data_IF_688101982309
#
_entry.id   IF_688101982309
#
_cell.length_a   1.000
_cell.length_b   1.000
_cell.length_c   1.000
_cell.angle_alpha   90.00
_cell.angle_beta   90.00
_cell.angle_gamma   90.00
#
_symmetry.space_group_name_H-M   'P 1'
#
loop_
_entity.id
_entity.type
_entity.pdbx_description
1 polymer ?
#
# COMPACT_ATOMS: atom_id res chain seq x y z
N UNK A 1 -39.89 -19.15 24.55
CA UNK A 1 -39.38 -20.69 25.21
C UNK A 1 -38.21 -20.96 25.25
N UNK A 2 -37.53 -20.77 26.70
CA UNK A 2 -37.10 -20.88 27.87
C UNK A 2 -36.30 -22.19 27.68
N UNK A 3 -35.68 -22.28 28.37
CA UNK A 3 -34.89 -23.57 28.86
C UNK A 3 -33.09 -23.65 28.31
N UNK A 4 -31.61 -24.07 28.47
CA UNK A 4 -31.27 -24.30 30.04
C UNK A 4 -30.18 -24.07 29.50
N UNK A 5 -29.29 -23.35 30.87
CA UNK A 5 -28.23 -23.20 31.20
C UNK A 5 -28.09 -24.70 32.13
N UNK A 6 -26.94 -25.23 31.93
CA UNK A 6 -25.76 -26.14 32.81
C UNK A 6 -24.47 -25.85 32.52
N UNK A 7 -23.76 -26.10 33.92
CA UNK A 7 -22.77 -25.88 34.34
C UNK A 7 -22.29 -26.92 35.26
N UNK A 8 -20.66 -26.45 35.13
CA UNK A 8 -19.90 -27.27 36.18
C UNK A 8 -19.24 -28.15 35.33
N UNK A 9 -17.76 -28.68 35.99
CA UNK A 9 -16.80 -28.28 36.68
C UNK A 9 -15.39 -28.06 36.47
N UNK A 10 -14.67 -27.18 36.96
CA UNK A 10 -13.13 -26.88 37.10
C UNK A 10 -12.37 -28.12 38.17
N UNK A 11 -11.64 -28.24 37.65
CA UNK A 11 -10.77 -29.09 38.29
C UNK A 11 -8.90 -28.74 38.16
N UNK A 12 -9.08 -28.27 39.55
CA UNK A 12 -7.42 -27.99 39.82
C UNK A 12 -6.41 -28.93 40.22
N UNK A 13 -5.03 -28.82 39.06
CA UNK A 13 -3.91 -29.44 39.56
C UNK A 13 -2.62 -29.06 40.22
N UNK A 14 -2.41 -27.86 41.17
CA UNK A 14 -1.04 -27.74 41.12
C UNK A 14 -0.28 -28.80 41.38
N UNK A 15 0.64 -28.55 40.99
CA UNK A 15 2.08 -29.05 41.43
C UNK A 15 3.21 -28.97 41.12
N UNK A 16 4.26 -28.90 42.07
CA UNK A 16 5.78 -27.90 41.86
C UNK A 16 7.08 -28.56 41.51
N UNK A 17 7.81 -28.32 40.93
CA UNK A 17 9.26 -28.65 41.42
C UNK A 17 10.19 -28.03 39.73
N UNK A 18 11.14 -27.00 40.20
CA UNK A 18 12.03 -26.88 40.63
C UNK A 18 13.68 -27.92 39.94
N UNK A 19 14.63 -26.87 39.25
CA UNK A 19 16.00 -27.30 39.15
C UNK A 19 16.04 -27.93 38.06
N UNK A 20 17.18 -27.76 37.10
CA UNK A 20 18.47 -27.54 37.40
C UNK A 20 19.10 -26.91 35.78
N UNK A 21 20.20 -25.78 36.04
CA UNK A 21 21.78 -25.87 35.09
C UNK A 21 22.07 -26.94 34.56
N UNK A 22 22.56 -26.68 33.86
CA UNK A 22 23.64 -27.32 33.24
C UNK A 22 24.06 -27.17 31.74
N UNK A 23 25.64 -26.28 31.32
CA UNK A 23 26.54 -26.14 30.33
C UNK A 23 27.83 -26.68 30.55
N UNK A 24 28.65 -26.99 29.59
CA UNK A 24 28.70 -26.64 28.04
C UNK A 24 29.26 -27.87 27.44
N UNK A 25 29.89 -27.68 26.81
CA UNK A 25 31.24 -28.04 25.54
C UNK A 25 31.08 -28.88 24.55
N UNK A 26 31.50 -28.64 23.33
CA UNK A 26 31.56 -29.40 21.92
C UNK A 26 32.34 -28.70 21.06
N UNK A 27 33.47 -28.50 21.31
CA UNK A 27 34.10 -27.50 20.40
C UNK A 27 34.67 -28.44 18.96
N UNK A 28 35.42 -27.58 17.67
CA UNK A 28 36.01 -28.32 16.79
C UNK A 28 35.46 -27.96 15.10
N UNK A 29 35.19 -27.21 14.55
CA UNK A 29 36.55 -26.05 14.20
C UNK A 29 36.74 -25.64 12.73
N UNK A 30 37.74 -24.51 12.98
CA UNK A 30 38.25 -24.54 11.46
C UNK A 30 37.56 -24.12 10.20
N UNK A 31 38.00 -22.81 9.66
CA UNK A 31 37.43 -22.06 8.31
C UNK A 31 37.87 -20.78 8.06
N UNK A 32 39.02 -20.19 8.37
CA UNK A 32 39.02 -18.55 8.13
C UNK A 32 39.59 -18.26 6.57
N UNK A 33 38.62 -17.75 6.04
CA UNK A 33 39.15 -16.72 4.67
C UNK A 33 38.70 -15.89 4.22
N UNK A 34 38.59 -14.41 3.99
CA UNK A 34 37.92 -13.32 3.63
C UNK A 34 37.73 -13.35 2.30
N UNK A 35 36.22 -13.47 2.20
CA UNK A 35 36.24 -12.96 0.93
C UNK A 35 35.49 -11.24 0.60
N UNK A 36 36.26 -10.96 -0.06
CA UNK A 36 36.12 -9.32 -0.51
C UNK A 36 34.57 -9.02 -1.14
N UNK A 37 34.18 -7.55 -0.89
CA UNK A 37 32.75 -7.03 -1.27
C UNK A 37 33.74 -6.22 -2.58
N UNK A 38 32.55 -6.46 -3.55
CA UNK A 38 32.61 -6.24 -4.52
C UNK A 38 31.57 -5.33 -5.18
N UNK A 39 31.17 -3.59 -4.97
CA UNK A 39 30.49 -3.44 -6.26
C UNK A 39 28.95 -2.77 -5.45
N UNK A 40 29.13 -1.75 -4.75
CA UNK A 40 28.26 -0.25 -4.63
C UNK A 40 28.81 0.32 -5.61
N UNK A 41 27.49 0.05 -6.99
CA UNK A 41 27.84 1.32 -8.23
C UNK A 41 26.96 2.55 -7.75
N UNK A 42 27.93 3.61 -7.61
CA UNK A 42 27.70 4.82 -7.51
C UNK A 42 27.39 5.49 -8.51
N UNK A 43 25.91 5.96 -9.22
CA UNK A 43 26.00 6.42 -10.15
C UNK A 43 25.84 7.81 -9.83
N UNK A 44 26.86 8.64 -10.72
CA UNK A 44 27.64 9.94 -10.74
C UNK A 44 26.55 10.76 -10.41
N UNK A 45 26.31 12.03 -9.69
CA UNK A 45 25.55 13.30 -10.08
C UNK A 45 26.52 14.04 -10.56
N UNK A 46 26.23 14.34 -12.08
CA UNK A 46 26.96 15.68 -12.90
C UNK A 46 25.87 15.36 -14.22
N UNK A 47 25.16 16.52 -14.73
CA UNK A 47 25.65 17.54 -14.85
C UNK A 47 24.11 18.38 -14.81
N UNK A 48 23.69 19.50 -14.20
CA UNK A 48 23.09 20.57 -14.14
C UNK A 48 23.20 21.71 -12.92
N UNK A 49 24.55 22.50 -13.51
CA UNK A 49 24.84 23.64 -13.04
C UNK A 49 25.07 24.33 -14.05
N UNK A 50 24.23 25.82 -14.09
CA UNK A 50 23.55 26.49 -13.02
C UNK A 50 22.76 27.38 -13.80
N UNK A 51 21.22 28.11 -13.50
CA UNK A 51 20.96 29.32 -13.07
C UNK A 51 20.63 29.78 -11.58
N UNK A 52 21.47 30.76 -10.97
CA UNK A 52 21.27 30.59 -9.63
C UNK A 52 20.66 32.17 -9.57
N UNK A 53 19.14 32.11 -8.96
CA UNK A 53 17.97 33.24 -8.83
C UNK A 53 17.75 32.19 -7.83
N UNK A 54 17.49 32.28 -6.28
CA UNK A 54 16.19 32.19 -5.29
C UNK A 54 16.40 30.74 -4.58
N UNK A 55 17.60 30.46 -4.58
CA UNK A 55 17.56 29.48 -3.13
C UNK A 55 17.66 29.80 -1.63
N UNK A 56 16.58 30.72 -1.54
CA UNK A 56 16.70 31.25 -0.01
C UNK A 56 15.20 31.66 0.19
N UNK A 57 13.91 30.91 0.16
CA UNK A 57 12.75 31.22 0.26
C UNK A 57 11.90 29.64 -0.05
N UNK A 58 12.51 28.78 1.18
CA UNK A 58 11.41 27.35 1.11
C UNK A 58 11.95 27.04 3.14
N UNK A 59 12.54 28.04 3.44
CA UNK A 59 12.57 27.61 5.23
C UNK A 59 11.58 28.43 5.84
N UNK A 60 10.88 29.00 5.90
CA UNK A 60 10.32 30.35 6.89
C UNK A 60 8.97 30.31 6.76
N UNK A 61 7.94 29.21 6.08
CA UNK A 61 6.53 29.25 6.03
C UNK A 61 6.10 27.67 6.46
N UNK A 62 7.15 27.04 6.77
CA UNK A 62 6.58 25.71 7.54
C UNK A 62 5.44 26.06 8.70
N UNK A 63 4.14 25.48 8.44
CA UNK A 63 3.08 25.92 9.24
C UNK A 63 2.77 24.56 9.89
N UNK A 64 3.01 23.86 11.00
CA UNK A 64 2.06 23.04 11.97
C UNK A 64 0.33 23.36 11.47
N UNK A 65 -0.27 22.54 11.21
CA UNK A 65 -1.51 22.76 10.54
C UNK A 65 -2.74 21.83 11.50
N UNK A 66 -3.51 21.83 12.17
CA UNK A 66 -4.41 21.10 12.54
C UNK A 66 -4.88 19.85 12.34
N UNK A 67 -4.92 18.62 12.92
CA UNK A 67 -5.01 17.79 12.85
C UNK A 67 -6.20 17.28 11.85
N UNK A 68 -7.10 17.62 12.83
CA UNK A 68 -8.61 17.88 12.18
C UNK A 68 -8.68 18.26 10.52
N UNK A 69 -8.04 19.61 10.33
CA UNK A 69 -8.09 19.61 8.72
C UNK A 69 -7.20 19.32 7.56
N UNK A 70 -6.21 18.63 8.32
CA UNK A 70 -5.46 17.83 7.39
C UNK A 70 -6.22 16.57 6.93
N UNK A 71 -6.87 15.68 8.17
CA UNK A 71 -7.68 14.70 7.92
C UNK A 71 -9.06 15.29 6.80
N UNK A 72 -9.65 16.34 7.15
CA UNK A 72 -10.93 17.02 6.73
C UNK A 72 -10.60 16.97 4.78
N UNK A 73 -9.38 17.54 4.79
CA UNK A 73 -8.71 17.91 3.26
C UNK A 73 -8.58 16.53 2.38
N UNK A 74 -7.99 15.24 3.23
CA UNK A 74 -7.76 14.20 2.46
C UNK A 74 -9.49 13.64 2.34
N UNK A 75 -10.42 13.52 3.07
CA UNK A 75 -11.40 13.09 2.90
C UNK A 75 -12.70 13.69 2.28
N UNK A 76 -12.36 15.24 1.78
CA UNK A 76 -12.74 15.84 0.64
C UNK A 76 -12.23 15.77 -0.67
N UNK A 77 -10.81 15.59 -0.66
CA UNK A 77 -10.14 15.59 -2.11
C UNK A 77 -10.55 14.32 -2.45
N UNK A 78 -10.52 12.67 -1.15
CA UNK A 78 -10.62 11.56 -1.78
C UNK A 78 -12.03 10.97 -1.84
N UNK A 79 -13.47 11.89 -1.39
CA UNK A 79 -14.45 11.61 -1.75
C UNK A 79 -15.13 10.42 -0.50
N UNK A 80 -13.98 10.58 0.36
CA UNK A 80 -14.09 9.11 1.56
C UNK A 80 -15.93 8.59 1.63
N UNK A 81 -16.50 9.48 1.96
CA UNK A 81 -18.19 9.54 2.53
C UNK A 81 -18.09 8.52 1.25
N UNK A 82 -18.18 8.66 -0.18
CA UNK A 82 -19.16 7.63 -1.28
C UNK A 82 -18.62 6.29 -0.85
N UNK A 83 -17.42 6.05 -0.38
CA UNK A 83 -17.24 4.60 0.03
C UNK A 83 -17.78 3.73 1.17
N UNK A 84 -17.89 4.56 2.08
CA UNK A 84 -18.12 4.17 3.75
C UNK A 84 -19.46 2.89 3.33
N UNK A 85 -20.17 2.40 2.98
CA UNK A 85 -21.19 1.33 2.90
C UNK A 85 -20.23 0.66 2.05
N UNK A 86 -19.41 0.62 1.21
CA UNK A 86 -18.71 -0.33 0.30
C UNK A 86 -17.62 -0.98 1.08
N UNK A 87 -16.89 -0.15 1.30
CA UNK A 87 -14.98 -0.63 2.16
C UNK A 87 -15.53 -1.28 3.16
N UNK A 88 -14.52 -2.41 3.33
CA UNK A 88 -14.40 -2.89 4.85
C UNK A 88 -13.67 -1.78 5.80
N UNK A 89 -12.44 -1.16 5.43
CA UNK A 89 -11.15 -0.39 6.14
C UNK A 89 -12.29 0.72 6.42
N UNK A 90 -12.38 0.93 7.62
CA UNK A 90 -12.78 2.23 8.50
C UNK A 90 -11.54 3.73 8.01
N UNK A 91 -12.12 3.85 6.58
CA UNK A 91 -11.44 4.60 6.26
C UNK A 91 -11.28 6.30 6.94
N UNK A 92 -10.26 6.99 6.74
CA UNK A 92 -10.26 8.57 7.39
C UNK A 92 -9.19 8.05 8.86
N UNK A 93 -9.37 9.23 10.24
CA UNK A 93 -8.50 9.03 10.71
C UNK A 93 -8.88 7.57 12.06
N UNK A 94 -7.81 6.58 12.07
CA UNK A 94 -8.22 5.36 13.25
C UNK A 94 -7.79 5.42 14.20
N UNK A 95 -6.79 6.14 13.94
CA UNK A 95 -6.05 6.10 15.36
C UNK A 95 -5.39 7.37 16.24
N UNK A 96 -5.37 8.01 17.04
CA UNK A 96 -4.87 9.47 17.39
C UNK A 96 -5.83 10.65 17.86
N UNK A 97 -5.80 11.44 18.53
CA UNK A 97 -6.61 12.54 19.17
C UNK A 97 -7.31 12.79 17.70
N UNK A 98 -8.94 13.63 18.40
CA UNK A 98 -9.52 14.30 17.72
C UNK A 98 -8.91 15.70 16.93
N UNK A 99 -7.80 16.50 17.26
CA UNK A 99 -7.02 17.30 17.80
C UNK A 99 -5.73 17.66 17.94
N UNK A 100 -5.06 18.11 17.13
CA UNK A 100 -3.78 18.09 17.66
C UNK A 100 -2.69 18.82 16.44
N UNK A 101 -1.61 19.17 16.17
CA UNK A 101 -0.88 20.06 15.71
C UNK A 101 -0.30 19.16 14.66
N UNK A 102 0.30 19.15 13.13
CA UNK A 102 0.82 18.04 12.35
C UNK A 102 1.63 19.32 11.66
N UNK A 103 3.14 18.95 11.59
CA UNK A 103 4.41 19.29 11.36
C UNK A 103 4.87 18.32 9.64
N UNK A 104 4.84 16.84 10.53
CA UNK A 104 5.45 16.16 9.65
C UNK A 104 4.41 14.48 9.75
N UNK A 105 4.60 14.36 8.64
CA UNK A 105 3.88 13.33 8.13
C UNK A 105 4.91 11.87 6.96
N UNK A 106 4.21 10.28 7.76
CA UNK A 106 5.00 9.62 7.19
C UNK A 106 4.00 8.76 6.11
N UNK A 107 4.06 8.56 5.10
CA UNK A 107 3.35 7.73 4.33
C UNK A 107 3.96 6.46 3.85
N UNK A 108 3.35 5.42 3.75
CA UNK A 108 3.25 4.03 3.51
C UNK A 108 2.16 3.24 2.94
N UNK A 109 2.38 2.06 2.27
CA UNK A 109 1.72 1.66 1.66
C UNK A 109 0.41 0.60 2.95
N UNK A 110 1.33 -0.02 4.08
CA UNK A 110 0.55 -0.60 5.30
C UNK A 110 1.06 0.21 6.32
N UNK A 111 -0.19 -0.08 6.93
CA UNK A 111 0.43 0.33 8.64
C UNK A 111 0.56 -1.38 9.27
N UNK A 112 1.47 -1.78 9.16
CA UNK A 112 2.85 -2.40 9.80
C UNK A 112 3.31 -1.98 10.99
N UNK A 113 3.77 -3.05 11.95
CA UNK A 113 4.60 -2.84 12.82
C UNK A 113 6.35 -2.30 12.28
N UNK A 114 6.80 -2.38 11.76
CA UNK A 114 8.25 -2.15 10.35
C UNK A 114 7.21 -0.68 10.33
N UNK A 115 6.40 -0.50 9.16
CA UNK A 115 6.20 0.99 8.88
C UNK A 115 5.84 2.19 10.17
N UNK A 116 5.22 1.79 10.95
CA UNK A 116 4.99 1.96 12.38
C UNK A 116 6.02 2.52 12.96
N UNK A 117 6.67 2.08 13.57
CA UNK A 117 8.37 2.29 14.08
C UNK A 117 8.98 3.05 12.96
N UNK A 118 9.37 2.88 11.91
CA UNK A 118 10.03 4.17 11.10
C UNK A 118 9.59 5.54 11.26
N UNK A 119 8.01 5.29 11.30
CA UNK A 119 7.42 6.63 11.30
C UNK A 119 7.92 7.21 12.31
N UNK A 120 7.29 6.51 13.57
CA UNK A 120 8.27 6.89 15.24
C UNK A 120 9.49 7.46 14.92
N UNK A 121 10.52 6.40 14.06
CA UNK A 121 12.32 7.19 13.96
C UNK A 121 12.24 8.30 13.62
N UNK A 122 11.09 9.10 12.23
CA UNK A 122 11.02 10.31 11.37
C UNK A 122 10.09 11.19 12.00
N UNK A 123 10.73 10.39 13.79
CA UNK A 123 9.27 12.12 14.44
C UNK A 123 8.37 12.41 13.67
N UNK A 124 7.18 12.05 13.20
CA UNK A 124 6.41 11.75 12.53
C UNK A 124 4.65 12.32 13.19
N UNK A 125 4.28 13.10 13.42
CA UNK A 125 2.51 13.32 13.79
C UNK A 125 1.59 12.71 13.72
N UNK A 126 1.30 12.14 12.00
CA UNK A 126 0.97 11.87 11.59
C UNK A 126 1.60 10.40 10.32
N UNK A 127 1.10 9.55 10.54
CA UNK A 127 1.29 8.42 9.59
C UNK A 127 -0.19 8.40 8.68
N UNK A 128 0.39 8.35 7.31
CA UNK A 128 -1.12 7.98 6.42
C UNK A 128 -0.63 6.73 5.63
N UNK A 129 -1.61 6.19 5.68
CA UNK A 129 -1.54 4.51 4.55
C UNK A 129 -3.05 4.23 4.14
N UNK A 130 -2.41 3.09 2.88
CA UNK A 130 -3.23 3.01 2.07
C UNK A 130 -4.05 1.58 2.87
N UNK A 131 -3.36 0.60 3.78
CA UNK A 131 -4.04 -0.23 4.17
C UNK A 131 -3.63 0.22 5.88
N UNK A 132 -4.94 0.09 6.70
CA UNK A 132 -5.04 0.58 7.78
C UNK A 132 -4.74 -0.78 9.11
N UNK A 133 -5.17 -0.44 9.92
CA UNK A 133 -5.51 -1.37 11.00
C UNK A 133 -7.06 -1.71 11.92
N UNK A 134 -8.06 -1.30 10.68
CA UNK A 134 -9.47 -1.43 11.52
C UNK A 134 -10.58 -1.61 10.03
N UNK A 135 -10.60 -2.78 10.25
CA UNK A 135 -11.75 -3.37 9.04
C UNK A 135 -12.98 -3.60 9.49
N UNK A 136 -14.19 -3.11 9.36
CA UNK A 136 -15.37 -3.61 9.71
C UNK A 136 -15.78 -3.44 11.25
N UNK A 137 -14.75 -2.53 12.28
CA UNK A 137 -14.88 -2.25 13.32
C UNK A 137 -13.75 -3.03 14.68
N UNK A 138 -13.90 -1.86 15.30
CA UNK A 138 -12.59 -2.50 16.80
C UNK A 138 -13.37 -3.15 17.99
N UNK A 139 -12.99 -3.92 18.29
CA UNK A 139 -13.88 -4.74 19.41
C UNK A 139 -13.03 -4.38 21.01
N UNK A 140 -11.67 -5.73 20.52
CA UNK A 140 -10.73 -5.51 21.43
C UNK A 140 -9.14 -5.39 21.08
N UNK A 141 -8.72 -4.54 21.83
CA UNK A 141 -7.46 -4.00 21.81
C UNK A 141 -6.09 -5.29 22.09
N UNK A 142 -5.83 -6.68 22.23
CA UNK A 142 -5.24 -7.41 22.55
C UNK A 142 -4.13 -8.09 21.70
N UNK A 143 -3.11 -8.65 22.20
CA UNK A 143 -2.18 -9.53 21.66
C UNK A 143 -1.49 -8.19 20.21
N UNK A 144 -1.40 -9.06 19.33
CA UNK A 144 -1.13 -8.21 17.66
C UNK A 144 -1.63 -6.84 17.45
N UNK A 145 -2.44 -6.85 18.01
CA UNK A 145 -3.66 -5.45 17.76
C UNK A 145 -2.86 -4.61 18.74
N UNK A 146 -2.45 -4.99 19.70
CA UNK A 146 -2.11 -4.21 21.11
C UNK A 146 -1.26 -3.56 20.78
N UNK A 147 -0.12 -4.53 19.99
CA UNK A 147 1.27 -4.12 19.70
C UNK A 147 1.74 -3.37 18.70
N UNK A 148 0.36 -3.07 17.31
CA UNK A 148 0.24 -2.45 16.46
C UNK A 148 0.23 -1.11 16.85
N UNK A 149 -0.93 -1.26 17.95
CA UNK A 149 -1.65 0.47 18.28
C UNK A 149 -0.91 1.02 19.71
N UNK A 150 -0.02 0.46 20.28
CA UNK A 150 0.77 0.96 21.06
C UNK A 150 1.62 1.60 21.10
N UNK A 151 2.77 1.86 19.43
CA UNK A 151 3.42 2.54 19.61
C UNK A 151 3.37 3.63 18.48
N UNK A 152 1.96 3.98 18.00
CA UNK A 152 0.97 5.23 17.77
C UNK A 152 0.41 5.89 18.73
N UNK A 153 0.31 5.00 19.56
CA UNK A 153 -0.56 6.10 21.29
C UNK A 153 0.52 6.55 21.99
N UNK A 154 1.80 5.61 21.94
CA UNK A 154 2.93 6.07 22.91
C UNK A 154 3.68 7.34 22.39
N UNK A 155 4.00 7.65 21.06
CA UNK A 155 4.72 8.39 20.58
C UNK A 155 3.56 9.46 19.71
N UNK A 156 2.53 9.67 20.17
CA UNK A 156 1.35 10.60 19.57
C UNK A 156 1.26 10.90 18.15
N UNK A 157 1.71 9.20 17.84
CA UNK A 157 1.79 9.27 15.94
C UNK A 157 0.35 8.61 15.85
N UNK A 158 -0.47 10.18 15.06
CA UNK A 158 -2.28 9.66 14.57
C UNK A 158 -1.99 8.60 13.56
N UNK A 159 -2.82 8.21 12.80
CA UNK A 159 -3.34 7.39 11.50
C UNK A 159 -3.95 7.81 10.84
N UNK A 160 -3.81 8.04 9.90
CA UNK A 160 -5.29 8.20 8.66
C UNK A 160 -4.76 7.23 7.54
N UNK A 161 -6.14 6.54 7.16
CA UNK A 161 -6.38 5.32 6.29
C UNK A 161 -6.70 5.75 4.72
N UNK A 162 -7.18 5.41 4.28
CA UNK A 162 -7.45 5.93 2.67
C UNK A 162 -7.67 4.36 1.84
N UNK A 163 -8.25 3.85 1.78
CA UNK A 163 -8.22 2.22 1.16
C UNK A 163 -8.70 2.55 -0.42
N UNK A 164 -10.11 1.79 -0.46
CA UNK A 164 -11.25 1.88 -1.67
C UNK A 164 -11.33 3.51 -2.39
N UNK A 165 -11.26 4.62 -1.60
CA UNK A 165 -11.15 6.05 -1.53
C UNK A 165 -9.86 6.39 -2.59
N UNK A 166 -8.83 5.79 -2.19
CA UNK A 166 -7.83 5.92 -2.98
C UNK A 166 -7.43 5.25 -4.00
N UNK A 167 -8.26 3.99 -3.96
CA UNK A 167 -7.67 3.01 -5.20
C UNK A 167 -8.88 3.84 -6.29
N UNK A 168 -9.85 4.25 -6.06
CA UNK A 168 -10.73 4.38 -6.97
C UNK A 168 -10.42 5.98 -7.24
N UNK A 169 -9.72 7.14 -6.67
CA UNK A 169 -9.31 8.44 -7.16
C UNK A 169 -9.18 8.60 -8.52
N UNK A 170 -9.47 9.38 -9.43
CA UNK A 170 -9.24 9.04 -10.72
C UNK A 170 -7.71 10.21 -11.24
N UNK A 171 -7.41 11.12 -9.92
CA UNK A 171 -6.16 11.29 -10.22
C UNK A 171 -4.91 10.72 -9.63
N UNK A 172 -5.74 10.82 -8.32
CA UNK A 172 -4.58 10.66 -6.99
C UNK A 172 -4.23 9.13 -7.09
N UNK A 173 -5.44 8.73 -7.07
CA UNK A 173 -5.51 7.15 -6.96
C UNK A 173 -4.08 5.76 -7.33
N UNK A 174 -4.39 4.82 -7.06
CA UNK A 174 -3.82 3.79 -7.18
C UNK A 174 -3.44 3.07 -8.71
N UNK A 175 -5.10 3.16 -9.38
CA UNK A 175 -4.92 2.78 -10.58
C UNK A 175 -4.42 4.03 -11.64
N UNK A 176 -5.04 4.91 -11.21
CA UNK A 176 -4.68 6.29 -11.90
C UNK A 176 -2.96 6.36 -12.13
N UNK A 177 -1.93 6.25 -10.96
CA UNK A 177 -0.57 6.08 -10.99
C UNK A 177 -0.16 5.36 -11.85
N UNK A 178 -0.75 3.72 -11.34
CA UNK A 178 -0.39 2.72 -13.08
C UNK A 178 -0.92 3.55 -14.21
N UNK A 179 -1.86 3.89 -14.52
CA UNK A 179 -2.62 4.58 -16.20
C UNK A 179 -1.49 5.27 -16.21
N UNK A 180 -0.74 6.37 -15.09
CA UNK A 180 0.38 7.19 -15.81
C UNK A 180 1.64 6.68 -16.00
N UNK A 181 1.63 5.80 -14.94
CA UNK A 181 3.20 4.96 -15.43
C UNK A 181 2.94 4.16 -16.94
N UNK A 182 2.47 3.49 -17.18
CA UNK A 182 2.05 3.10 -18.46
C UNK A 182 1.52 4.35 -20.07
N UNK A 183 1.46 5.42 -19.44
CA UNK A 183 1.08 6.20 -20.39
C UNK A 183 -0.34 6.25 -21.18
N UNK A 184 -1.24 5.86 -20.43
CA UNK A 184 -2.63 5.62 -20.73
C UNK A 184 -3.38 6.91 -20.87
N UNK A 185 -3.85 7.00 -21.87
CA UNK A 185 -5.01 8.48 -22.59
C UNK A 185 -6.49 7.93 -22.29
N UNK A 186 -7.50 9.02 -22.80
CA UNK A 186 -8.52 8.74 -22.49
C UNK A 186 -8.98 7.41 -21.26
N UNK A 187 -8.85 8.09 -20.19
CA UNK A 187 -8.75 7.14 -19.45
C UNK A 187 -10.04 7.48 -18.41
N UNK A 188 -10.86 6.41 -18.22
CA UNK A 188 -12.09 6.52 -17.52
C UNK A 188 -12.70 5.57 -16.43
N UNK A 189 -13.55 5.94 -15.13
CA UNK A 189 -13.26 4.61 -14.10
C UNK A 189 -14.06 3.65 -14.43
N UNK A 190 -13.21 2.60 -13.73
CA UNK A 190 -13.32 1.31 -14.10
C UNK A 190 -13.60 0.49 -12.92
N UNK A 191 -13.77 -1.04 -12.31
CA UNK A 191 -13.89 -1.83 -11.75
C UNK A 191 -14.95 -1.66 -10.41
N UNK A 192 -16.15 -1.37 -11.10
CA UNK A 192 -17.44 -1.56 -10.47
C UNK A 192 -17.35 -1.96 -8.91
N UNK A 193 -17.72 -1.29 -8.00
CA UNK A 193 -18.35 -1.95 -6.68
C UNK A 193 -19.41 -0.98 -5.94
N UNK A 194 -20.36 -1.62 -6.15
CA UNK A 194 -21.78 -0.75 -5.31
C UNK A 194 -21.82 0.62 -6.24
N UNK A 195 -21.87 2.06 -6.00
CA UNK A 195 -22.40 3.01 -6.29
C UNK A 195 -20.67 3.91 -6.59
N UNK A 196 -19.80 3.18 -6.36
CA UNK A 196 -18.38 3.79 -6.60
C UNK A 196 -17.49 2.65 -8.03
N UNK A 197 -16.30 3.08 -8.49
CA UNK A 197 -15.36 2.52 -9.04
C UNK A 197 -14.06 2.43 -8.13
N UNK A 198 -13.50 1.37 -8.19
CA UNK A 198 -11.99 1.25 -7.61
C UNK A 198 -10.81 1.22 -8.53
N UNK A 199 -11.18 1.57 -9.63
CA UNK A 199 -10.11 1.42 -11.00
C UNK A 199 -9.83 2.46 -11.66
N UNK A 200 -9.11 1.84 -12.77
CA UNK A 200 -9.54 2.88 -14.31
C UNK A 200 -9.13 2.10 -15.50
N UNK A 201 -9.75 2.83 -16.79
CA UNK A 201 -9.34 2.04 -17.53
C UNK A 201 -9.19 3.07 -18.47
N UNK A 202 -7.95 2.60 -19.61
CA UNK A 202 -7.55 3.48 -20.48
C UNK A 202 -6.74 2.80 -21.87
N UNK A 203 -6.14 3.92 -22.35
CA UNK A 203 -6.00 3.54 -24.22
C UNK A 203 -4.31 3.66 -24.01
N UNK A 204 -3.26 2.50 -24.42
CA UNK A 204 -2.04 3.51 -24.70
C UNK A 204 -1.84 4.11 -25.97
N UNK A 205 -0.99 5.26 -25.92
CA UNK A 205 -0.90 5.95 -27.52
C UNK A 205 -0.06 4.85 -28.76
N UNK A 206 0.60 3.77 -27.86
CA UNK A 206 1.53 2.98 -29.31
C UNK A 206 0.99 2.13 -28.10
N UNK A 207 0.60 0.82 -29.45
CA UNK A 207 0.43 -0.63 -28.68
C UNK A 207 1.30 -0.85 -28.76
N UNK A 208 1.45 -1.94 -26.87
CA UNK A 208 2.60 -2.87 -26.44
C UNK A 208 2.66 -4.19 -26.83
N UNK A 209 3.45 -4.56 -27.15
CA UNK A 209 3.91 -6.46 -27.15
C UNK A 209 3.53 -6.28 -25.41
N UNK A 210 2.73 -7.58 -25.43
CA UNK A 210 2.78 -8.45 -24.19
C UNK A 210 3.98 -8.42 -23.14
N UNK A 211 5.08 -8.80 -23.91
CA UNK A 211 6.38 -8.42 -22.96
C UNK A 211 6.57 -6.61 -22.91
N UNK A 212 6.43 -6.07 -24.07
CA UNK A 212 6.99 -4.70 -23.49
C UNK A 212 6.19 -3.93 -22.16
N UNK A 213 4.68 -4.27 -22.17
CA UNK A 213 3.89 -4.12 -21.12
C UNK A 213 4.71 -4.65 -19.79
N UNK A 214 5.16 -6.19 -19.64
CA UNK A 214 5.48 -6.71 -18.72
C UNK A 214 6.59 -5.65 -18.29
N UNK A 215 7.52 -5.40 -19.51
CA UNK A 215 9.07 -4.65 -19.28
C UNK A 215 8.47 -3.58 -18.02
N UNK A 216 7.55 -2.61 -18.89
CA UNK A 216 7.12 -1.44 -17.92
C UNK A 216 6.58 -1.66 -16.65
N UNK A 217 6.08 -2.82 -16.36
CA UNK A 217 5.40 -2.96 -15.38
C UNK A 217 6.62 -3.44 -14.26
N UNK A 218 8.00 -4.28 -14.75
CA UNK A 218 8.50 -4.99 -13.98
C UNK A 218 9.57 -3.71 -13.71
N UNK A 219 9.37 -2.57 -13.65
CA UNK A 219 9.90 -1.19 -13.62
C UNK A 219 9.33 -0.60 -12.21
N UNK A 220 8.21 -1.30 -11.46
CA UNK A 220 7.61 -1.18 -10.46
C UNK A 220 8.53 -1.77 -9.47
N UNK A 221 8.82 -1.54 -7.86
CA UNK A 221 9.07 -2.12 -7.24
C UNK A 221 9.16 -3.28 -6.22
N UNK A 222 8.69 -4.51 -6.98
CA UNK A 222 8.26 -5.54 -6.40
C UNK A 222 9.37 -6.49 -5.67
N UNK A 223 10.37 -6.29 -5.05
CA UNK A 223 11.19 -6.93 -4.27
C UNK A 223 11.82 -7.72 -4.92
N UNK A 224 12.19 -7.47 -6.52
CA UNK A 224 13.11 -8.13 -7.87
C UNK A 224 11.94 -9.21 -8.20
N UNK A 225 10.74 -9.21 -8.12
CA UNK A 225 9.70 -10.12 -8.63
C UNK A 225 8.85 -9.72 -9.89
N UNK A 226 9.51 -10.73 -10.73
CA UNK A 226 8.76 -10.21 -12.11
C UNK A 226 7.23 -10.22 -12.22
N UNK A 227 6.77 -9.30 -12.58
CA UNK A 227 5.00 -9.32 -13.10
C UNK A 227 4.94 -10.51 -13.67
N UNK A 228 3.81 -11.31 -13.31
CA UNK A 228 3.46 -12.79 -13.50
C UNK A 228 2.41 -12.40 -14.93
N UNK A 229 2.86 -12.90 -16.12
CA UNK A 229 1.72 -12.79 -17.12
C UNK A 229 0.98 -13.80 -17.46
N UNK A 230 -0.17 -13.97 -18.02
CA UNK A 230 -0.96 -14.90 -18.30
C UNK A 230 -1.66 -14.32 -19.71
N UNK A 231 -0.71 -14.55 -20.36
CA UNK A 231 -0.72 -14.28 -22.20
C UNK A 231 -1.91 -15.44 -22.63
N UNK A 232 -3.27 -14.87 -23.05
CA UNK A 232 -4.02 -15.33 -23.59
C UNK A 232 -5.07 -14.59 -24.08
N UNK A 233 -4.13 -13.18 -24.45
CA UNK A 233 -5.23 -12.29 -25.32
C UNK A 233 -4.66 -11.94 -26.56
N UNK A 234 -4.60 -10.85 -27.22
CA UNK A 234 -4.11 -10.15 -28.72
C UNK A 234 -2.76 -10.35 -28.03
N UNK A 235 -1.96 -10.13 -29.25
CA UNK A 235 -0.26 -10.01 -29.21
C UNK A 235 -0.06 -8.70 -29.46
N UNK A 236 -1.12 -7.33 -29.45
CA UNK A 236 -0.87 -6.38 -29.49
C UNK A 236 -1.90 -5.93 -28.53
N UNK A 237 -1.38 -5.00 -27.15
CA UNK A 237 -2.08 -4.50 -25.81
C UNK A 237 -2.19 -2.91 -26.14
N UNK A 238 -3.59 -2.55 -26.52
CA UNK A 238 -3.73 -1.55 -26.93
C UNK A 238 -4.83 -0.80 -25.30
N UNK A 239 -5.95 -1.41 -25.29
CA UNK A 239 -6.80 -0.91 -24.32
C UNK A 239 -6.80 -1.84 -22.90
N UNK A 240 -6.27 -0.93 -21.69
CA UNK A 240 -6.02 -1.43 -20.46
C UNK A 240 -6.75 -1.17 -19.34
N UNK A 241 -7.52 -2.35 -19.10
CA UNK A 241 -7.64 -2.27 -17.50
C UNK A 241 -7.04 -2.32 -16.20
N UNK A 242 -7.26 -1.38 -14.91
CA UNK A 242 -6.43 -1.53 -14.00
C UNK A 242 -7.33 -1.65 -12.83
N UNK A 243 -7.28 -2.61 -12.07
CA UNK A 243 -7.57 -2.56 -10.46
C UNK A 243 -6.19 -3.24 -9.74
N UNK A 244 -5.91 -2.34 -8.85
CA UNK A 244 -4.76 -2.73 -8.31
C UNK A 244 -4.60 -3.57 -7.10
N UNK A 245 -3.66 -3.64 -6.63
CA UNK A 245 -3.64 -4.96 -5.50
C UNK A 245 -4.17 -6.05 -5.67
N UNK A 246 -5.71 -6.63 -5.24
CA UNK A 246 -6.56 -8.12 -5.20
C UNK A 246 -7.46 -7.86 -6.26
N UNK A 247 -7.33 -7.23 -7.62
CA UNK A 247 -8.27 -6.70 -8.06
C UNK A 247 -9.23 -7.77 -9.19
N UNK A 248 -8.41 -9.39 -8.98
CA UNK A 248 -8.78 -10.26 -10.16
C UNK A 248 -10.31 -10.69 -10.14
N UNK A 249 -11.15 -9.81 -9.01
CA UNK A 249 -12.49 -10.26 -9.21
C UNK A 249 -13.30 -9.41 -10.52
N UNK A 250 -12.75 -8.36 -11.02
CA UNK A 250 -13.28 -7.60 -11.65
C UNK A 250 -12.55 -8.08 -13.25
N UNK A 251 -12.19 -9.45 -13.76
CA UNK A 251 -11.98 -9.71 -14.81
C UNK A 251 -12.81 -9.70 -16.06
N UNK A 252 -13.66 -10.29 -15.40
CA UNK A 252 -15.12 -10.42 -16.33
C UNK A 252 -15.93 -8.92 -17.10
N UNK A 253 -15.49 -7.69 -15.76
CA UNK A 253 -15.70 -6.56 -16.47
C UNK A 253 -14.81 -5.82 -17.33
N UNK A 254 -13.49 -6.58 -17.41
CA UNK A 254 -12.52 -5.70 -18.58
C UNK A 254 -12.65 -6.53 -19.43
N UNK A 255 -13.36 -7.78 -19.42
CA UNK A 255 -13.40 -8.74 -20.81
C UNK A 255 -14.87 -7.71 -21.59
N UNK A 256 -16.06 -7.35 -20.60
CA UNK A 256 -17.16 -6.93 -21.29
C UNK A 256 -16.76 -5.30 -21.53
N UNK A 257 -15.61 -4.74 -20.56
CA UNK A 257 -15.34 -3.10 -21.36
C UNK A 257 -14.35 -3.27 -22.78
N UNK A 258 -13.95 -4.70 -23.49
CA UNK A 258 -13.22 -5.28 -24.65
C UNK A 258 -11.85 -4.77 -23.87
N UNK A 259 -11.53 -4.87 -23.28
CA UNK A 259 -9.66 -4.46 -22.58
C UNK A 259 -9.33 -5.41 -23.28
N UNK A 260 -7.85 -5.71 -23.82
CA UNK A 260 -6.42 -6.00 -24.54
C UNK A 260 -6.02 -7.10 -23.44
N UNK A 261 -5.48 -5.90 -21.81
CA UNK A 261 -5.15 -6.68 -20.85
C UNK A 261 -5.80 -5.78 -19.72
N UNK A 262 -5.90 -6.73 -18.69
CA UNK A 262 -6.50 -6.91 -17.01
C UNK A 262 -4.88 -6.92 -16.27
N UNK A 263 -4.85 -5.57 -15.66
CA UNK A 263 -3.62 -5.53 -14.64
C UNK A 263 -4.16 -5.22 -13.31
N UNK A 264 -3.51 -6.09 -12.17
CA UNK A 264 -3.45 -5.89 -11.08
C UNK A 264 -1.99 -6.82 -10.21
N UNK A 265 -2.71 -6.34 -9.04
CA UNK A 265 -0.80 -6.93 -7.82
C UNK A 265 -1.46 -8.45 -8.03
N UNK A 266 -2.17 -8.99 -7.81
CA UNK A 266 -2.19 -10.44 -6.72
C UNK A 266 -3.32 -11.24 -7.76
N UNK A 267 -2.87 -12.23 -7.90
CA UNK A 267 -3.75 -13.65 -9.03
C UNK A 267 -4.95 -14.49 -7.86
N UNK A 268 -5.59 -14.30 -7.56
CA UNK A 268 -6.40 -15.92 -7.33
C UNK A 268 -6.51 -17.26 -8.16
N UNK A 269 -5.63 -18.69 -7.73
CA UNK A 269 -5.70 -19.77 -8.31
C UNK A 269 -7.15 -20.02 -9.68
N UNK A 270 -7.93 -19.50 -9.41
CA UNK A 270 -8.84 -19.39 -10.82
C UNK A 270 -8.75 -18.52 -11.59
N UNK A 271 -8.50 -17.47 -11.18
CA UNK A 271 -8.06 -16.48 -12.79
C UNK A 271 -7.14 -16.94 -13.92
N UNK A 272 -6.51 -17.80 -13.61
CA UNK A 272 -5.60 -18.84 -14.79
C UNK A 272 -6.63 -19.07 -15.82
N UNK A 273 -7.81 -20.05 -15.63
CA UNK A 273 -8.82 -20.66 -16.51
C UNK A 273 -9.66 -19.70 -16.82
N UNK A 274 -9.88 -18.27 -15.58
CA UNK A 274 -11.27 -17.48 -16.24
C UNK A 274 -10.59 -16.53 -17.60
N UNK A 275 -8.88 -16.43 -17.29
CA UNK A 275 -8.84 -14.89 -18.69
C UNK A 275 -8.21 -16.40 -19.73
N UNK A 276 -7.88 -17.47 -19.54
CA UNK A 276 -7.96 -18.30 -20.43
C UNK A 276 -8.89 -18.69 -21.42
N UNK A 277 -10.21 -18.75 -20.98
CA UNK A 277 -11.44 -18.96 -21.42
C UNK A 277 -11.72 -17.79 -22.02
N UNK A 278 -11.70 -16.57 -21.36
CA UNK A 278 -12.41 -15.25 -21.97
C UNK A 278 -11.44 -14.90 -22.83
N UNK A 279 -10.27 -15.37 -23.38
CA UNK A 279 -9.07 -14.89 -24.32
C UNK A 279 -8.65 -13.15 -24.11
N UNK A 280 -8.15 -13.29 -22.93
CA UNK A 280 -7.55 -11.88 -22.13
C UNK A 280 -5.98 -11.99 -21.58
N UNK A 281 -5.13 -10.66 -21.83
CA UNK A 281 -4.16 -10.83 -20.97
C UNK A 281 -4.31 -10.22 -19.65
N UNK A 282 -3.52 -11.36 -18.85
CA UNK A 282 -3.63 -10.62 -17.23
C UNK A 282 -2.15 -10.77 -16.72
N UNK A 283 -2.13 -9.24 -16.23
CA UNK A 283 -0.74 -8.77 -15.33
C UNK A 283 -0.71 -9.33 -13.95
N UNK A 284 -0.04 -9.54 -13.23
CA UNK A 284 -0.19 -9.46 -11.63
C UNK A 284 1.28 -8.64 -11.19
N UNK A 285 1.18 -7.35 -11.47
CA UNK A 285 2.45 -6.79 -10.81
C UNK A 285 2.84 -6.58 -9.48
N UNK A 286 2.22 -7.50 -8.73
CA UNK A 286 2.59 -7.55 -7.01
C UNK A 286 1.53 -6.32 -6.65
N UNK A 287 1.18 -6.87 -5.39
CA UNK A 287 0.09 -5.85 -4.39
C UNK A 287 1.00 -5.06 -4.25
N UNK A 288 1.33 -4.74 -3.31
CA UNK A 288 2.49 -3.61 -2.80
C UNK A 288 2.92 -2.94 -4.10
N UNK A 289 3.37 -3.11 -4.88
CA UNK A 289 4.07 -2.38 -6.05
C UNK A 289 3.17 -1.59 -6.82
N UNK A 290 1.83 -2.37 -6.97
CA UNK A 290 0.96 -1.78 -7.71
C UNK A 290 0.18 -0.34 -6.88
N UNK A 291 0.30 -0.89 -5.65
CA UNK A 291 -0.35 0.57 -4.60
C UNK A 291 0.55 1.33 -3.63
N UNK A 292 1.54 1.50 -4.02
CA UNK A 292 2.30 3.08 -4.04
C UNK A 292 2.58 4.12 -4.47
N UNK A 293 1.72 4.33 -5.73
CA UNK A 293 1.03 5.20 -6.43
C UNK A 293 0.70 6.11 -5.57
N UNK A 294 -0.71 5.72 -5.15
CA UNK A 294 -1.60 6.74 -3.94
C UNK A 294 -0.98 7.43 -2.79
N UNK A 295 -0.69 6.62 -1.90
CA UNK A 295 0.27 7.56 -1.09
C UNK A 295 1.67 8.32 -1.22
N UNK A 296 2.35 7.94 -2.36
CA UNK A 296 2.88 8.92 -3.24
C UNK A 296 2.05 10.32 -3.51
N UNK A 297 1.37 9.91 -4.04
CA UNK A 297 0.40 11.41 -4.57
C UNK A 297 -0.35 11.70 -3.73
N UNK A 298 -0.79 11.23 -2.32
CA UNK A 298 -0.99 11.99 -0.96
C UNK A 298 0.14 12.94 -0.40
N UNK A 299 1.21 12.38 -0.30
CA UNK A 299 2.32 12.98 0.31
C UNK A 299 3.14 13.82 -0.32
N UNK A 300 2.60 14.21 -1.99
CA UNK A 300 2.94 15.57 -2.88
C UNK A 300 1.94 16.31 -2.31
N UNK A 301 0.26 16.09 -1.97
CA UNK A 301 -0.78 17.06 -1.53
C UNK A 301 0.11 17.33 -0.65
N UNK A 302 0.19 16.72 0.78
CA UNK A 302 0.95 17.15 1.99
C UNK A 302 1.90 18.08 2.37
N UNK A 303 3.14 18.17 0.88
CA UNK A 303 4.57 18.82 0.90
C UNK A 303 3.27 20.56 0.44
N UNK A 304 2.60 20.27 -0.78
CA UNK A 304 1.97 21.87 -1.24
C UNK A 304 1.20 22.32 0.35
N UNK A 305 0.82 21.35 0.95
CA UNK A 305 -0.03 22.34 2.12
C UNK A 305 1.05 23.22 3.46
N UNK A 306 2.28 22.71 2.90
CA UNK A 306 3.33 22.93 3.79
C UNK A 306 3.88 22.05 4.94
N UNK A 307 3.40 20.74 4.88
CA UNK A 307 3.47 19.42 6.00
C UNK A 307 5.13 18.98 5.31
N UNK A 308 5.91 18.33 6.09
CA UNK A 308 7.38 17.75 5.85
C UNK A 308 6.90 16.20 5.94
N UNK A 309 7.23 16.06 4.64
CA UNK A 309 6.63 14.51 4.30
C UNK A 309 7.98 13.30 4.20
N UNK A 310 7.54 12.34 4.38
CA UNK A 310 8.68 11.10 4.55
C UNK A 310 8.06 9.87 4.02
N UNK A 311 8.18 9.27 2.82
CA UNK A 311 7.85 7.72 2.51
C UNK A 311 8.74 6.90 3.43
N UNK A 312 8.15 5.93 3.71
CA UNK A 312 8.39 4.67 4.00
C UNK A 312 8.40 3.43 3.55
N UNK A 313 9.16 2.74 2.70
CA UNK A 313 9.22 1.81 1.64
C UNK A 313 9.41 0.84 2.04
N UNK A 314 8.28 -0.24 1.94
CA UNK A 314 8.58 -1.49 2.68
C UNK A 314 8.23 -3.09 2.15
N UNK A 315 8.44 -3.04 0.68
CA UNK A 315 8.34 -4.36 -0.06
C UNK A 315 8.08 -5.64 0.41
N UNK A 316 7.06 -5.82 -0.29
CA UNK A 316 6.41 -7.57 0.20
C UNK A 316 7.31 -8.43 -0.70
N UNK A 317 7.29 -8.03 -1.91
CA UNK A 317 7.62 -8.67 -3.21
C UNK A 317 6.31 -9.73 -3.30
N UNK A 318 5.00 -9.54 -2.89
CA UNK A 318 3.40 -10.22 -3.37
C UNK A 318 2.88 -9.68 -4.37
#
# INVERSE_FOLDING_TARGET
MRNALLNLPIVDTRGRGRGTRFDPFGANGVGSSPGTYKGVVAVRAADLRAESGGYKRREADRRDMDLSDVVARYDEELNTEEFADVDASANGLQVGPAEGSVERVAFAVDAAEATIEAAVEADADLLVTHHGLVWGGLDRVTGRAYERIEPLVENDLALYVSHLPLDGHQTHGNAAGVADHLGLEAREPFGSLGPVEIGQAGRASNSYTVEGLRDELDALDNDGNPTRVFDFGPEEVTDVAIVTGSGVDWLDEAVEAGADAFVTGEGKQKVYHEAKEAGINVFLAGHYATETFGVRSLAALADEWGLETTYVDHPTGL
#
